data_IF_969245132220
#
_entry.id   IF_969245132220
#
_cell.length_a   1.000
_cell.length_b   1.000
_cell.length_c   1.000
_cell.angle_alpha   90.00
_cell.angle_beta   90.00
_cell.angle_gamma   90.00
#
_symmetry.space_group_name_H-M   'P 1'
#
loop_
_entity.id
_entity.type
_entity.pdbx_description
1 polymer ?
#
# COMPACT_ATOMS: atom_id res chain seq x y z
N UNK A 1 -8.36 -16.39 10.14
CA UNK A 1 -8.19 -15.66 11.53
C UNK A 1 -6.52 -15.21 10.92
N UNK A 2 -6.77 -14.06 10.15
CA UNK A 2 -5.59 -13.28 10.51
C UNK A 2 -5.33 -11.87 10.58
N UNK A 3 -6.35 -11.62 10.99
CA UNK A 3 -6.95 -10.12 11.25
C UNK A 3 -6.92 -9.51 12.67
N UNK A 4 -6.11 -10.17 13.38
CA UNK A 4 -6.03 -10.00 14.97
C UNK A 4 -4.47 -9.88 15.57
N UNK A 5 -3.56 -9.99 14.89
CA UNK A 5 -2.12 -10.28 15.44
C UNK A 5 -1.25 -9.69 14.35
N UNK A 6 0.23 -8.63 15.00
CA UNK A 6 0.68 -8.71 13.91
C UNK A 6 1.92 -9.41 14.18
N UNK A 7 2.51 -9.76 13.37
CA UNK A 7 3.56 -10.68 13.96
C UNK A 7 5.26 -10.27 13.33
N UNK A 8 5.64 -9.52 14.37
CA UNK A 8 6.86 -8.75 14.17
C UNK A 8 8.18 -9.62 14.44
N UNK A 9 9.22 -9.73 13.62
CA UNK A 9 10.31 -10.16 13.87
C UNK A 9 11.04 -9.37 15.11
N UNK A 10 12.35 -10.48 15.35
CA UNK A 10 12.73 -9.86 17.08
C UNK A 10 14.09 -8.51 16.25
N UNK A 11 14.02 -8.22 15.07
CA UNK A 11 14.99 -7.14 14.50
C UNK A 11 13.77 -6.32 14.34
N UNK A 12 12.29 -6.46 14.14
CA UNK A 12 11.60 -5.94 13.46
C UNK A 12 10.71 -4.92 14.63
N UNK A 13 10.95 -5.55 15.77
CA UNK A 13 10.52 -3.82 16.90
C UNK A 13 11.14 -2.75 16.86
N UNK A 14 10.81 -2.08 15.41
CA UNK A 14 10.50 -0.76 15.01
C UNK A 14 9.80 -0.26 14.36
N UNK A 15 9.07 1.22 15.21
CA UNK A 15 8.32 1.70 15.29
C UNK A 15 7.50 1.86 13.37
N UNK A 16 8.87 2.18 12.34
CA UNK A 16 8.17 1.84 11.12
C UNK A 16 7.57 0.52 10.66
N UNK A 17 8.11 -0.19 11.09
CA UNK A 17 7.72 -1.62 11.03
C UNK A 17 6.61 -2.45 11.58
N UNK A 18 6.29 -1.79 12.61
CA UNK A 18 5.17 -2.13 13.48
C UNK A 18 3.97 -1.03 12.32
N UNK A 19 4.34 0.33 12.19
CA UNK A 19 3.58 0.61 11.37
C UNK A 19 3.34 0.17 10.02
N UNK A 20 3.95 -0.20 9.42
CA UNK A 20 3.98 -1.26 7.81
C UNK A 20 2.59 -1.93 8.67
N UNK A 21 3.34 -2.93 9.34
CA UNK A 21 2.10 -4.60 9.35
C UNK A 21 0.59 -3.71 10.44
N UNK A 22 0.86 -3.06 11.29
CA UNK A 22 -0.72 -2.64 11.26
C UNK A 22 -1.62 -1.79 10.44
N UNK A 23 -0.92 -1.42 9.26
CA UNK A 23 -1.42 -0.25 7.99
C UNK A 23 -2.48 -1.72 7.40
N UNK A 24 -1.71 -3.33 7.32
CA UNK A 24 -2.81 -4.00 6.72
C UNK A 24 -4.24 -4.54 7.48
N UNK A 25 -3.66 -4.27 9.15
CA UNK A 25 -4.47 -4.71 9.92
C UNK A 25 -5.57 -4.33 9.55
N UNK A 26 -5.70 -2.27 9.60
CA UNK A 26 -6.46 -2.03 9.71
C UNK A 26 -7.14 -1.20 8.52
N UNK A 27 -6.60 -1.66 7.01
CA UNK A 27 -7.35 -1.60 5.83
C UNK A 27 -7.93 -2.68 5.84
N UNK A 28 -7.80 -4.19 5.89
CA UNK A 28 -8.32 -5.44 5.97
C UNK A 28 -9.89 -5.05 6.76
N UNK A 29 -9.45 -4.64 8.22
CA UNK A 29 -10.80 -4.69 8.96
C UNK A 29 -11.48 -3.75 8.35
N UNK A 30 -11.33 -2.76 8.07
CA UNK A 30 -12.27 -1.29 7.20
C UNK A 30 -12.96 -1.80 6.04
N UNK A 31 -12.30 -2.56 5.58
CA UNK A 31 -12.73 -3.22 4.47
C UNK A 31 -13.84 -4.17 4.27
N UNK A 32 -13.53 -5.50 5.16
CA UNK A 32 -13.80 -6.20 5.53
C UNK A 32 -14.07 -7.66 4.07
N UNK A 33 -15.53 -7.59 3.82
CA UNK A 33 -15.24 -8.65 2.86
C UNK A 33 -14.80 -8.07 1.23
N UNK A 34 -14.43 -6.90 1.37
CA UNK A 34 -14.47 -6.53 0.39
C UNK A 34 -12.29 -6.47 0.35
N UNK A 35 -11.24 -6.80 1.23
CA UNK A 35 -10.44 -6.81 0.73
C UNK A 35 -9.72 -7.66 -0.35
N UNK A 36 -10.40 -8.28 -0.49
CA UNK A 36 -9.83 -9.61 -2.15
C UNK A 36 -9.79 -8.62 -3.26
N UNK A 37 -10.59 -7.23 -3.19
CA UNK A 37 -10.64 -6.22 -4.49
C UNK A 37 -9.30 -5.21 -4.28
N UNK A 38 -8.57 -5.46 -3.52
CA UNK A 38 -7.65 -4.81 -3.18
C UNK A 38 -6.25 -5.15 -3.75
N UNK A 39 -5.53 -4.73 -4.88
CA UNK A 39 -4.52 -4.88 -5.09
C UNK A 39 -3.06 -5.29 -4.65
N UNK A 40 -2.64 -6.29 -4.54
CA UNK A 40 -1.00 -6.74 -3.84
C UNK A 40 -0.32 -5.52 -3.47
N UNK A 41 -0.19 -4.66 -4.47
CA UNK A 41 1.03 -3.72 -5.02
C UNK A 41 0.43 -2.10 -4.17
N UNK A 42 -1.12 -2.53 -3.99
CA UNK A 42 -1.68 -1.13 -3.35
C UNK A 42 -1.87 -1.64 -1.96
N UNK A 43 -2.31 -2.58 -1.32
CA UNK A 43 -1.62 -2.99 0.13
C UNK A 43 -0.73 -2.54 0.29
N UNK A 44 0.63 -3.32 -0.07
CA UNK A 44 1.94 -2.97 0.37
C UNK A 44 2.34 -1.85 0.45
N UNK A 45 1.99 -1.38 -0.71
CA UNK A 45 2.32 0.39 -1.60
C UNK A 45 1.90 1.51 0.07
N UNK A 46 0.69 0.76 -0.02
CA UNK A 46 0.30 2.12 1.03
C UNK A 46 0.75 1.66 2.79
N UNK A 47 1.15 0.17 3.02
CA UNK A 47 2.02 0.39 4.14
C UNK A 47 3.12 0.81 3.99
N UNK A 48 3.91 0.89 2.94
CA UNK A 48 5.16 1.66 3.01
C UNK A 48 4.92 3.46 3.43
N UNK A 49 3.66 3.61 2.40
CA UNK A 49 3.60 5.15 2.65
C UNK A 49 3.30 5.69 4.28
N UNK A 50 2.33 4.91 4.82
CA UNK A 50 2.11 5.45 6.37
C UNK A 50 2.90 5.04 7.38
N UNK A 51 3.61 3.78 6.91
CA UNK A 51 4.95 3.70 8.35
C UNK A 51 6.21 4.77 7.84
N UNK A 52 5.82 5.87 6.49
CA UNK A 52 7.22 6.74 6.31
C UNK A 52 7.94 5.83 5.71
N UNK A 53 8.78 4.67 5.10
CA UNK A 53 9.68 3.87 5.48
C UNK A 53 10.94 4.89 4.50
N UNK A 54 11.91 5.09 5.20
CA UNK A 54 13.21 6.17 4.39
C UNK A 54 13.49 5.34 3.24
N UNK A 55 13.50 4.06 3.36
CA UNK A 55 14.48 3.49 2.56
C UNK A 55 13.71 3.27 1.27
N UNK A 56 12.02 3.52 1.16
CA UNK A 56 11.23 3.51 0.06
C UNK A 56 10.92 4.46 -0.93
N UNK A 57 10.63 5.55 0.08
CA UNK A 57 10.27 7.28 -0.06
C UNK A 57 11.22 7.96 0.49
N UNK A 58 10.99 9.39 0.10
CA UNK A 58 11.57 10.49 0.59
C UNK A 58 10.47 10.84 1.71
N UNK A 59 11.15 11.56 2.78
CA UNK A 59 10.66 12.68 3.95
C UNK A 59 9.32 13.29 2.92
N UNK A 60 8.07 13.05 4.04
CA UNK A 60 7.07 13.48 3.92
C UNK A 60 7.24 15.67 3.58
N UNK A 61 6.18 15.97 2.72
CA UNK A 61 6.32 17.47 2.23
C UNK A 61 7.09 17.67 1.21
N UNK A 62 8.16 16.57 0.74
CA UNK A 62 8.83 16.58 -0.70
C UNK A 62 7.53 16.24 -1.61
N UNK A 63 7.39 17.59 -2.34
CA UNK A 63 6.78 17.68 -3.89
C UNK A 63 6.36 16.24 -5.06
N UNK A 64 7.65 15.13 -4.64
CA UNK A 64 7.16 14.07 -5.36
C UNK A 64 8.61 13.01 -4.30
N UNK A 65 7.49 12.28 -3.36
CA UNK A 65 8.21 11.85 -2.28
C UNK A 65 8.91 10.22 -2.83
N UNK A 66 8.80 10.10 -4.18
CA UNK A 66 9.44 9.09 -4.89
C UNK A 66 10.97 9.07 -5.06
N UNK A 67 11.44 7.54 -4.87
CA UNK A 67 12.80 6.82 -4.86
C UNK A 67 12.68 6.39 -6.24
N UNK A 68 12.01 5.45 -6.57
CA UNK A 68 12.28 4.95 -7.74
C UNK A 68 10.62 4.96 -8.28
N UNK A 69 10.76 5.37 -9.49
CA UNK A 69 9.43 5.36 -10.15
C UNK A 69 9.79 4.01 -11.47
N UNK A 70 8.50 3.59 -11.95
CA UNK A 70 7.99 2.77 -13.00
C UNK A 70 7.27 3.10 -13.55
N UNK A 71 6.91 2.99 -14.81
CA UNK A 71 5.41 2.51 -15.19
C UNK A 71 5.10 1.54 -15.28
N UNK A 72 5.85 0.10 -15.01
CA UNK A 72 5.51 -1.20 -15.38
C UNK A 72 4.43 -1.61 -14.64
N UNK A 73 3.58 -2.62 -15.08
CA UNK A 73 2.50 -3.07 -14.22
C UNK A 73 2.78 -3.41 -13.19
N UNK A 74 2.09 -3.58 -12.15
CA UNK A 74 2.74 -3.88 -10.84
C UNK A 74 1.80 -5.44 -10.54
N UNK A 75 2.47 -6.03 -9.62
CA UNK A 75 1.88 -7.34 -8.97
C UNK A 75 0.25 -7.10 -8.41
N UNK A 76 -0.54 -7.88 -8.88
CA UNK A 76 -1.80 -7.30 -8.69
C UNK A 76 -2.07 -8.31 -7.68
N UNK A 77 -1.71 -9.76 -7.57
CA UNK A 77 -1.95 -10.83 -6.96
C UNK A 77 -0.42 -11.16 -5.38
N UNK A 78 -1.26 -11.95 -4.43
CA UNK A 78 0.00 -12.37 -3.57
C UNK A 78 1.02 -12.80 -4.17
N UNK A 79 0.41 -13.66 -5.06
CA UNK A 79 1.84 -15.14 -5.57
C UNK A 79 2.84 -14.12 -6.44
N UNK A 80 2.19 -13.09 -7.50
CA UNK A 80 3.08 -12.64 -8.30
C UNK A 80 3.70 -11.55 -7.51
N UNK A 81 3.29 -11.09 -6.41
CA UNK A 81 4.29 -9.70 -5.38
C UNK A 81 5.26 -10.57 -4.74
N UNK A 82 4.76 -12.05 -4.59
CA UNK A 82 5.94 -12.57 -3.53
C UNK A 82 7.16 -12.95 -4.61
N UNK A 83 6.84 -13.62 -5.96
CA UNK A 83 7.72 -14.11 -6.91
C UNK A 83 8.57 -12.35 -7.47
N UNK A 84 7.98 -10.88 -7.45
CA UNK A 84 8.32 -10.03 -7.93
C UNK A 84 9.52 -9.17 -6.49
N UNK A 85 8.85 -9.74 -5.30
CA UNK A 85 9.84 -9.16 -4.22
C UNK A 85 10.77 -9.78 -4.03
N UNK A 86 11.18 -11.04 -3.81
CA UNK A 86 11.70 -12.21 -3.68
C UNK A 86 13.25 -11.69 -5.10
N UNK A 87 12.83 -11.21 -6.02
CA UNK A 87 14.27 -10.95 -7.27
C UNK A 87 14.52 -9.38 -6.95
N UNK A 88 13.31 -8.37 -6.65
CA UNK A 88 13.52 -7.01 -6.56
C UNK A 88 12.88 -6.29 -5.34
N UNK A 89 13.61 -6.25 -4.32
CA UNK A 89 13.56 -5.27 -3.23
C UNK A 89 12.89 -3.91 -3.55
N UNK A 90 13.17 -3.42 -4.76
CA UNK A 90 12.65 -2.21 -5.06
C UNK A 90 11.28 -1.75 -5.46
N UNK A 91 10.30 -2.82 -5.69
CA UNK A 91 8.98 -3.17 -6.18
C UNK A 91 8.30 -2.83 -5.16
N UNK A 92 8.75 -2.22 -3.86
CA UNK A 92 8.27 -1.75 -2.52
C UNK A 92 8.21 -0.72 -2.98
N UNK A 93 9.42 0.23 -3.38
CA UNK A 93 9.35 1.82 -3.46
C UNK A 93 8.65 1.78 -4.89
N UNK A 94 8.32 0.98 -5.63
CA UNK A 94 7.56 1.50 -6.70
C UNK A 94 6.53 1.62 -6.77
N UNK A 95 5.72 0.48 -5.74
CA UNK A 95 3.99 0.66 -5.39
C UNK A 95 4.03 1.75 -4.35
N UNK A 96 4.49 1.77 -3.41
CA UNK A 96 4.88 3.16 -2.54
C UNK A 96 5.04 4.34 -3.53
N UNK A 97 5.12 4.46 -4.69
CA UNK A 97 5.48 5.54 -5.39
C UNK A 97 3.49 5.79 -6.26
N UNK A 98 3.30 4.99 -6.85
CA UNK A 98 2.07 4.66 -7.77
C UNK A 98 1.11 5.38 -6.29
N UNK A 99 1.37 5.03 -5.03
CA UNK A 99 0.24 4.99 -4.19
C UNK A 99 0.26 6.73 -3.08
N UNK A 100 1.53 6.92 -3.28
CA UNK A 100 1.78 8.24 -2.78
C UNK A 100 1.28 9.18 -3.94
N UNK A 101 1.15 8.95 -4.99
CA UNK A 101 0.57 9.66 -6.01
C UNK A 101 -0.19 9.72 -6.28
N UNK A 102 -1.06 8.53 -5.97
CA UNK A 102 -2.57 8.31 -5.74
C UNK A 102 -3.14 9.46 -4.85
N UNK A 103 -2.70 9.11 -3.88
CA UNK A 103 -2.94 9.69 -2.59
C UNK A 103 -2.75 11.73 -2.45
N UNK A 104 -1.67 11.73 -3.46
CA UNK A 104 -1.19 13.23 -3.38
C UNK A 104 -2.62 13.89 -4.26
N UNK A 105 -2.66 13.35 -5.57
CA UNK A 105 -3.58 13.55 -6.91
C UNK A 105 -4.63 13.64 -6.16
N UNK A 106 -5.39 12.97 -4.89
CA UNK A 106 -6.83 12.75 -4.50
C UNK A 106 -6.81 13.54 -3.48
N UNK A 107 -6.01 14.94 -3.09
CA UNK A 107 -5.99 15.43 -1.59
C UNK A 107 -6.00 14.93 -0.17
N UNK A 108 -4.77 13.60 0.05
CA UNK A 108 -4.27 13.59 0.47
C UNK A 108 -4.73 12.18 1.01
N UNK A 109 -4.31 12.09 2.78
CA UNK A 109 -4.95 10.58 3.26
C UNK A 109 -6.13 10.20 3.43
N UNK A 110 -7.36 11.22 3.08
CA UNK A 110 -8.94 11.06 2.38
C UNK A 110 -8.98 10.14 1.32
N UNK A 111 -8.33 10.24 0.14
CA UNK A 111 -8.31 9.60 -0.82
C UNK A 111 -8.04 7.77 -0.54
N UNK A 112 -7.84 7.37 0.39
CA UNK A 112 -7.91 6.11 1.46
C UNK A 112 -9.21 5.84 1.68
N UNK A 113 -9.12 6.46 2.73
CA UNK A 113 -10.83 6.80 3.04
C UNK A 113 -11.93 6.26 2.24
N UNK A 114 -11.80 7.56 1.04
CA UNK A 114 -12.62 7.36 -0.04
C UNK A 114 -12.75 6.07 -0.66
N UNK A 115 -11.57 6.13 -1.28
CA UNK A 115 -11.53 4.62 -1.85
C UNK A 115 -12.37 3.55 -1.27
N UNK A 116 -11.76 3.65 0.31
CA UNK A 116 -12.96 2.53 1.25
C UNK A 116 -14.34 2.54 0.86
N UNK A 117 -14.95 3.54 1.18
CA UNK A 117 -15.97 3.71 1.09
C UNK A 117 -16.99 3.22 -0.43
N UNK A 118 -16.14 4.29 -1.19
CA UNK A 118 -16.40 3.74 -3.01
C UNK A 118 -16.97 2.03 -2.95
N UNK A 119 -14.99 1.42 -2.71
CA UNK A 119 -15.25 -0.35 -2.95
C UNK A 119 -16.50 -0.67 -2.32
N UNK A 120 -17.18 0.02 -1.10
CA UNK A 120 -18.29 -0.38 0.38
C UNK A 120 -19.53 -0.17 -0.70
N UNK A 121 -19.53 1.03 -1.69
CA UNK A 121 -20.76 0.98 -2.00
C UNK A 121 -20.90 0.09 -4.09
N UNK A 122 -20.16 -0.66 -3.98
CA UNK A 122 -20.10 -1.66 -5.49
C UNK A 122 -19.09 -0.79 -6.33
N UNK A 123 -18.12 0.27 -6.27
CA UNK A 123 -17.23 0.41 -7.22
C UNK A 123 -15.79 -0.17 -7.02
N UNK A 124 -15.37 -0.65 -8.19
CA UNK A 124 -14.04 -1.55 -8.20
C UNK A 124 -12.91 -0.31 -7.93
N UNK A 125 -11.83 -1.27 -8.14
CA UNK A 125 -11.21 -0.55 -7.34
C UNK A 125 -10.06 0.41 -8.90
N UNK A 126 -10.24 -0.12 -9.75
CA UNK A 126 -9.94 0.26 -11.21
C UNK A 126 -10.73 1.64 -11.19
N UNK A 127 -12.40 1.48 -11.14
CA UNK A 127 -12.70 2.81 -11.43
C UNK A 127 -12.49 3.92 -10.11
N UNK A 128 -11.92 3.43 -9.14
CA UNK A 128 -11.41 4.86 -8.09
C UNK A 128 -10.26 4.82 -8.59
N UNK A 129 -8.98 4.20 -8.69
CA UNK A 129 -7.57 4.67 -9.02
C UNK A 129 -6.93 4.48 -10.25
N UNK A 130 -7.89 4.07 -11.16
CA UNK A 130 -7.41 4.46 -12.55
C UNK A 130 -6.76 3.02 -12.90
N UNK A 131 -7.19 2.12 -13.75
CA UNK A 131 -6.20 0.98 -14.24
C UNK A 131 -5.71 0.66 -13.50
N UNK A 132 -5.52 -0.60 -13.89
CA UNK A 132 -4.64 -2.32 -13.26
C UNK A 132 -3.75 -2.93 -13.93
#
# INVERSE_FOLDING_TARGET
MLNRAVMLSPRGIVAVIAAHELSHVELHERLGSHTGQIPQWFDEGLAVLVSNAPRYLRPDGTVDRCRVSSDDALPVTRAEWLRAASADEQVYAKAACQVSRYVDAHGGGRAVLDLIDRLHRGDTFADVVGGV
#
